data_IF_818358315098
#
_entry.id   IF_818358315098
#
_cell.length_a   1.000
_cell.length_b   1.000
_cell.length_c   1.000
_cell.angle_alpha   90.00
_cell.angle_beta   90.00
_cell.angle_gamma   90.00
#
_symmetry.space_group_name_H-M   'P 1'
#
loop_
_entity.id
_entity.type
_entity.pdbx_description
1 polymer ?
#
# COMPACT_ATOMS: atom_id res chain seq x y z
N UNK A 1 8.34 13.14 5.44
CA UNK A 1 8.51 12.80 4.54
C UNK A 1 6.71 12.23 3.62
N UNK A 2 6.18 13.02 2.68
CA UNK A 2 5.52 12.85 2.08
C UNK A 2 5.27 11.57 0.48
N UNK A 3 4.99 10.98 0.40
CA UNK A 3 4.67 9.95 -0.90
C UNK A 3 4.60 10.39 -1.89
N UNK A 4 5.52 9.82 -2.82
CA UNK A 4 5.90 10.14 -4.21
C UNK A 4 4.66 10.21 -5.11
N UNK A 5 4.71 10.66 -6.48
CA UNK A 5 3.68 10.67 -7.16
C UNK A 5 3.63 9.28 -7.71
N UNK A 6 4.29 8.73 -7.94
CA UNK A 6 3.91 7.50 -8.34
C UNK A 6 2.93 6.23 -7.25
N UNK A 7 3.68 6.45 -6.25
CA UNK A 7 2.68 5.88 -4.62
C UNK A 7 1.58 6.75 -5.10
N UNK A 8 1.10 8.38 -4.64
CA UNK A 8 -0.39 8.95 -4.98
C UNK A 8 -0.77 8.44 -6.55
N UNK A 9 -0.52 8.26 -7.57
CA UNK A 9 -0.90 7.47 -8.74
C UNK A 9 -1.87 6.66 -8.32
N UNK A 10 -0.67 5.03 -7.45
CA UNK A 10 -1.33 3.86 -7.45
C UNK A 10 -2.31 3.98 -6.42
N UNK A 11 -2.35 4.84 -5.26
CA UNK A 11 -3.46 4.77 -3.88
C UNK A 11 -4.84 5.57 -4.53
N UNK A 12 -4.61 6.72 -5.54
CA UNK A 12 -5.70 7.35 -6.34
C UNK A 12 -6.55 5.98 -7.22
N UNK A 13 -6.02 5.45 -8.04
CA UNK A 13 -6.49 4.55 -8.57
C UNK A 13 -7.46 2.96 -7.85
N UNK A 14 -6.17 2.62 -6.48
CA UNK A 14 -7.04 2.10 -5.93
C UNK A 14 -8.43 2.24 -5.40
N UNK A 15 -8.10 3.57 -4.45
CA UNK A 15 -9.54 4.33 -4.08
C UNK A 15 -10.44 4.34 -5.05
N UNK A 16 -10.19 4.21 -6.19
CA UNK A 16 -11.71 4.42 -7.54
C UNK A 16 -12.17 3.25 -7.79
N UNK A 17 -11.86 1.87 -7.34
CA UNK A 17 -11.53 0.16 -7.58
C UNK A 17 -12.25 0.08 -6.51
N UNK A 18 -11.81 0.38 -4.99
CA UNK A 18 -12.60 0.48 -3.74
C UNK A 18 -14.31 0.98 -3.54
N UNK A 19 -14.41 2.15 -4.06
CA UNK A 19 -15.60 2.86 -4.65
C UNK A 19 -16.35 2.38 -5.29
N UNK A 20 -15.76 1.65 -6.56
CA UNK A 20 -16.95 1.39 -7.50
C UNK A 20 -16.97 -0.66 -6.73
N UNK A 21 -16.65 -1.05 -5.95
CA UNK A 21 -16.73 -2.34 -5.38
C UNK A 21 -17.66 -2.33 -4.82
N UNK A 22 -17.39 -1.25 -3.84
CA UNK A 22 -18.53 -0.56 -2.49
C UNK A 22 -20.54 -0.59 -2.94
N UNK A 23 -19.95 0.52 -4.43
CA UNK A 23 -21.25 0.77 -5.23
C UNK A 23 -21.92 -0.64 -5.82
N UNK A 24 -21.26 -1.55 -6.42
CA UNK A 24 -21.65 -2.86 -7.18
C UNK A 24 -22.41 -3.99 -5.52
N UNK A 25 -21.60 -3.64 -4.87
CA UNK A 25 -22.13 -4.28 -3.31
C UNK A 25 -23.05 -3.31 -2.25
N UNK A 26 -23.60 -2.45 -2.34
CA UNK A 26 -24.33 -1.67 -1.90
C UNK A 26 -23.93 -1.47 -0.35
N UNK A 27 -22.36 -1.15 -0.23
CA UNK A 27 -21.53 -0.92 0.88
C UNK A 27 -21.23 0.27 0.94
N UNK A 28 -21.64 1.02 2.10
CA UNK A 28 -21.23 2.61 2.61
C UNK A 28 -19.29 2.36 2.62
N UNK A 29 -18.87 3.05 2.08
CA UNK A 29 -16.99 3.79 1.90
C UNK A 29 -17.10 3.65 3.41
N UNK A 30 -15.95 3.25 4.14
CA UNK A 30 -15.87 4.00 5.45
C UNK A 30 -14.64 5.03 5.67
N UNK A 31 -14.27 5.15 4.22
CA UNK A 31 -13.07 6.31 4.56
C UNK A 31 -11.70 6.00 4.38
N UNK A 32 -11.62 4.60 4.74
CA UNK A 32 -10.18 4.14 4.72
C UNK A 32 -9.72 3.70 3.49
N UNK A 33 -8.72 3.97 2.85
CA UNK A 33 -8.27 3.89 1.50
C UNK A 33 -8.16 2.36 1.42
N UNK A 34 -7.62 1.35 2.94
CA UNK A 34 -7.26 -0.32 2.53
C UNK A 34 -8.53 -0.98 3.40
N UNK A 35 -9.40 -1.13 2.36
CA UNK A 35 -10.40 -1.80 3.02
C UNK A 35 -10.92 -3.30 2.36
N UNK A 36 -11.59 -3.95 3.36
CA UNK A 36 -12.48 -5.35 2.60
C UNK A 36 -13.43 -4.86 1.90
N UNK A 37 -13.83 -6.02 1.06
CA UNK A 37 -14.91 -6.05 0.39
C UNK A 37 -16.00 -5.48 1.18
N UNK A 38 -16.45 -5.43 2.43
CA UNK A 38 -17.66 -5.18 2.86
C UNK A 38 -17.10 -3.92 4.00
N UNK A 39 -16.11 -2.71 3.31
CA UNK A 39 -15.70 -1.81 3.67
C UNK A 39 -15.12 -1.56 4.76
N UNK A 40 -15.40 -2.69 5.74
CA UNK A 40 -14.13 -2.07 6.89
C UNK A 40 -12.74 -2.29 6.84
N UNK A 41 -11.92 -1.43 7.57
CA UNK A 41 -10.31 -1.78 7.53
C UNK A 41 -9.65 -2.54 6.97
N UNK A 42 -8.69 -2.79 6.52
CA UNK A 42 -7.60 -4.37 6.59
C UNK A 42 -7.29 -4.61 7.32
N UNK A 43 -7.08 -5.35 8.69
CA UNK A 43 -6.37 -5.72 9.06
C UNK A 43 -4.66 -5.68 8.86
N UNK A 44 -3.74 -4.87 9.90
CA UNK A 44 -2.23 -4.82 9.78
C UNK A 44 -1.74 -6.54 9.23
N UNK A 45 -2.11 -7.72 10.05
CA UNK A 45 -2.04 -8.78 9.81
C UNK A 45 -2.28 -8.94 8.76
N UNK A 46 -3.23 -8.93 7.51
CA UNK A 46 -3.55 -9.30 6.56
C UNK A 46 -2.35 -8.82 5.12
N UNK A 47 -2.16 -7.80 5.60
CA UNK A 47 -0.91 -7.00 5.08
C UNK A 47 0.61 -7.64 5.53
N UNK A 48 0.67 -8.29 5.93
CA UNK A 48 1.65 -9.07 6.97
C UNK A 48 1.62 -10.14 6.03
N UNK A 49 0.90 -11.13 6.11
CA UNK A 49 0.39 -12.30 5.24
C UNK A 49 0.21 -12.21 3.86
N UNK A 50 0.10 -11.14 3.35
CA UNK A 50 0.63 -10.55 1.80
C UNK A 50 1.90 -10.66 1.28
N UNK A 51 2.09 -9.96 2.21
CA UNK A 51 3.75 -9.46 1.84
C UNK A 51 4.88 -10.76 1.90
N UNK A 52 4.42 -11.77 2.85
CA UNK A 52 5.34 -12.94 3.43
C UNK A 52 5.73 -13.64 1.54
N UNK A 53 4.57 -13.87 0.83
CA UNK A 53 4.43 -14.25 -0.13
C UNK A 53 5.26 -14.44 -1.47
N UNK A 54 5.82 -12.68 -1.87
CA UNK A 54 6.29 -11.92 -2.47
C UNK A 54 8.00 -11.90 -2.20
N UNK A 55 7.89 -11.94 -0.73
CA UNK A 55 9.39 -11.96 -0.18
C UNK A 55 9.81 -13.11 0.18
N UNK A 56 8.77 -14.24 -0.08
CA UNK A 56 9.76 -15.60 0.11
C UNK A 56 9.85 -15.63 -1.45
N UNK A 57 9.54 -15.58 -2.55
CA UNK A 57 9.66 -15.52 -4.09
C UNK A 57 11.13 -15.20 -4.28
N UNK A 58 11.25 -14.51 -3.89
CA UNK A 58 12.34 -13.16 -4.43
C UNK A 58 13.51 -13.12 -3.33
N UNK A 59 13.51 -13.84 -2.27
CA UNK A 59 15.12 -14.58 -1.64
C UNK A 59 14.87 -13.58 -0.66
N UNK A 60 14.26 -12.28 -0.26
CA UNK A 60 15.40 -11.56 0.92
C UNK A 60 14.65 -12.42 2.33
N UNK A 61 15.54 -12.15 3.35
CA UNK A 61 15.02 -12.69 4.31
C UNK A 61 13.66 -12.45 5.06
N UNK A 62 12.91 -13.28 6.15
CA UNK A 62 11.93 -13.17 5.91
C UNK A 62 11.63 -11.06 6.58
N UNK A 63 11.03 -10.84 5.96
CA UNK A 63 11.00 -8.86 6.54
C UNK A 63 9.30 -8.57 7.01
N UNK A 64 9.71 -7.28 8.04
CA UNK A 64 8.38 -7.01 8.27
C UNK A 64 7.82 -6.13 7.55
N UNK A 65 6.88 -5.45 7.60
CA UNK A 65 6.10 -4.21 6.87
C UNK A 65 6.73 -2.65 7.53
N UNK A 66 7.38 -2.31 8.30
CA UNK A 66 8.30 -1.78 8.74
C UNK A 66 9.54 -2.15 7.78
N UNK A 67 9.98 -2.56 8.03
CA UNK A 67 11.52 -3.06 7.19
C UNK A 67 11.68 -2.65 5.80
N UNK A 68 9.96 -2.44 4.82
CA UNK A 68 10.00 -1.88 3.62
C UNK A 68 9.81 -0.59 4.01
N UNK A 69 9.52 0.25 4.77
CA UNK A 69 9.43 1.59 4.96
C UNK A 69 10.98 1.86 5.13
N UNK A 70 11.50 1.54 6.61
CA UNK A 70 12.93 1.78 6.25
C UNK A 70 13.35 1.45 5.18
N UNK A 71 13.34 0.53 4.41
CA UNK A 71 14.01 0.20 2.87
C UNK A 71 13.65 1.18 1.91
N UNK A 72 12.73 2.02 1.76
CA UNK A 72 11.78 2.90 0.53
C UNK A 72 12.80 4.12 1.13
N UNK A 73 13.00 4.60 2.58
CA UNK A 73 13.62 6.01 3.28
C UNK A 73 15.15 6.01 2.88
N UNK A 74 15.84 4.67 3.07
CA UNK A 74 16.85 4.41 2.92
C UNK A 74 17.56 4.57 1.36
N UNK A 75 16.81 4.26 0.32
CA UNK A 75 16.83 4.72 -1.02
C UNK A 75 16.39 5.91 -1.79
N UNK A 76 15.53 6.62 -0.82
CA UNK A 76 15.17 7.95 -0.89
C UNK A 76 15.97 8.81 -0.36
N UNK A 77 17.10 8.39 0.53
CA UNK A 77 18.29 8.87 0.81
C UNK A 77 19.47 8.64 -0.17
N UNK A 78 19.46 7.47 -0.67
CA UNK A 78 20.53 7.06 -1.76
C UNK A 78 20.61 8.04 -3.15
N UNK A 79 19.03 8.01 -3.52
CA UNK A 79 18.49 8.46 -5.05
C UNK A 79 18.95 10.26 -4.88
N UNK A 80 18.09 10.72 -3.74
CA UNK A 80 18.35 11.88 -3.34
C UNK A 80 16.69 12.28 -3.68
N UNK A 81 16.40 13.27 -3.08
CA UNK A 81 14.48 13.93 -3.40
C UNK A 81 14.77 13.71 -5.14
N UNK A 82 13.79 13.01 -5.30
CA UNK A 82 13.15 13.31 -6.62
C UNK A 82 12.79 14.80 -7.14
N UNK A 83 14.07 15.49 -7.32
CA UNK A 83 13.62 17.24 -7.92
C UNK A 83 12.77 16.65 -9.39
N UNK A 84 11.53 17.22 -9.92
CA UNK A 84 10.60 16.68 -10.62
C UNK A 84 10.96 18.08 -11.47
N UNK A 85 11.30 17.44 -12.42
CA UNK A 85 11.86 18.31 -13.79
C UNK A 85 10.23 17.99 -14.47
#
# INVERSE_FOLDING_TARGET
MAPDRTTVKVLKAHRRRQEAECQVRAVVPSGFVLTRVDGQPLAPEYLYRRLVKPVAEHGPPPIRLHDLRHGAASLALEVGPSQAR
#
